data_IF_076033308482
#
_entry.id   IF_076033308482
#
_cell.length_a   1.000
_cell.length_b   1.000
_cell.length_c   1.000
_cell.angle_alpha   90.00
_cell.angle_beta   90.00
_cell.angle_gamma   90.00
#
_symmetry.space_group_name_H-M   'P 1'
#
loop_
_entity.id
_entity.type
_entity.pdbx_description
1 polymer ?
#
# COMPACT_ATOMS: atom_id res chain seq x y z
N UNK A 1 13.59 -31.12 -4.15
CA UNK A 1 12.31 -29.68 -4.02
C UNK A 1 13.20 -28.31 -4.31
N UNK A 2 12.95 -28.39 -4.98
CA UNK A 2 13.52 -26.85 -5.23
C UNK A 2 12.56 -25.52 -4.69
N UNK A 3 13.13 -25.02 -3.50
CA UNK A 3 12.53 -24.00 -2.29
C UNK A 3 12.58 -22.69 -3.14
N UNK A 4 11.56 -22.23 -2.96
CA UNK A 4 11.31 -20.60 -3.92
C UNK A 4 12.70 -20.10 -3.72
N UNK A 5 13.39 -19.00 -4.19
CA UNK A 5 14.59 -18.45 -3.67
C UNK A 5 13.95 -17.36 -2.88
N UNK A 6 14.84 -16.99 -1.62
CA UNK A 6 15.06 -16.44 -0.70
C UNK A 6 14.48 -14.63 -1.70
N UNK A 7 14.87 -14.35 -2.37
CA UNK A 7 13.90 -13.11 -2.86
C UNK A 7 12.57 -12.73 -2.78
N UNK A 8 12.30 -14.12 -3.66
CA UNK A 8 10.74 -14.16 -3.50
C UNK A 8 10.35 -14.65 -2.57
N UNK A 9 10.43 -15.42 -1.70
CA UNK A 9 10.02 -15.02 -0.04
C UNK A 9 9.65 -13.84 0.28
N UNK A 10 11.15 -13.33 0.35
CA UNK A 10 11.29 -11.71 1.01
C UNK A 10 10.06 -10.90 0.56
N UNK A 11 10.15 -11.02 -1.02
CA UNK A 11 8.99 -10.20 -2.06
C UNK A 11 7.07 -10.45 -1.50
N UNK A 12 6.97 -12.11 -1.04
CA UNK A 12 5.57 -12.38 -0.23
C UNK A 12 5.81 -11.58 0.49
N UNK A 13 6.56 -12.00 1.60
CA UNK A 13 6.53 -11.58 3.07
C UNK A 13 5.97 -10.01 2.49
N UNK A 14 6.60 -9.20 2.00
CA UNK A 14 6.93 -7.54 2.29
C UNK A 14 5.28 -7.16 1.73
N UNK A 15 5.14 -8.20 0.62
CA UNK A 15 3.73 -7.79 0.37
C UNK A 15 2.44 -8.33 1.43
N UNK A 16 2.47 -9.26 2.39
CA UNK A 16 1.59 -9.79 3.27
C UNK A 16 1.14 -8.90 4.45
N UNK A 17 2.92 -8.20 4.36
CA UNK A 17 2.78 -6.79 5.57
C UNK A 17 2.19 -5.94 4.69
N UNK A 18 2.18 -5.05 3.74
CA UNK A 18 1.69 -4.29 2.98
C UNK A 18 0.00 -4.94 3.69
N UNK A 19 -0.40 -5.62 3.04
CA UNK A 19 -1.87 -5.79 2.76
C UNK A 19 -2.60 -5.65 4.21
N UNK A 20 -1.89 -6.57 5.23
CA UNK A 20 -2.37 -6.61 6.52
C UNK A 20 -2.12 -4.88 6.79
N UNK A 21 -1.60 -4.13 6.87
CA UNK A 21 -1.70 -2.81 7.00
C UNK A 21 -2.50 -1.97 6.67
N UNK A 22 -3.03 -2.10 4.82
CA UNK A 22 -4.03 -1.73 4.35
C UNK A 22 -5.28 -2.52 5.01
N UNK A 23 -5.41 -3.50 5.44
CA UNK A 23 -6.61 -3.99 5.89
C UNK A 23 -6.96 -3.23 6.98
N UNK A 24 -5.70 -3.23 8.10
CA UNK A 24 -5.34 -2.63 9.26
C UNK A 24 -6.04 -1.22 9.62
N UNK A 25 -5.54 -0.39 8.27
CA UNK A 25 -5.86 0.94 8.12
C UNK A 25 -7.26 0.69 7.86
N UNK A 26 -8.16 0.31 7.39
CA UNK A 26 -9.00 0.06 6.64
C UNK A 26 -9.89 -0.34 8.04
N UNK A 27 -9.70 -1.11 9.23
CA UNK A 27 -10.46 -1.61 10.23
C UNK A 27 -10.45 -0.50 11.12
N UNK A 28 -9.15 0.25 11.38
CA UNK A 28 -8.74 1.61 12.37
C UNK A 28 -9.89 2.54 11.84
N UNK A 29 -10.07 3.28 10.46
CA UNK A 29 -10.51 4.38 9.77
C UNK A 29 -12.01 3.77 10.36
N UNK A 30 -12.65 2.68 10.14
CA UNK A 30 -14.10 2.17 10.20
C UNK A 30 -14.82 2.35 11.68
N UNK A 31 -13.59 1.92 12.32
CA UNK A 31 -13.72 1.60 13.87
C UNK A 31 -13.97 3.54 14.60
N UNK A 32 -12.93 3.48 14.22
CA UNK A 32 -12.92 5.93 14.21
C UNK A 32 -13.48 6.43 13.99
N UNK A 33 -14.29 5.65 12.56
CA UNK A 33 -16.10 6.19 12.16
C UNK A 33 -17.10 5.99 12.82
N UNK A 34 -17.22 4.57 13.71
CA UNK A 34 -18.09 4.64 14.44
C UNK A 34 -18.70 5.64 15.86
N UNK A 35 -16.95 5.41 16.33
CA UNK A 35 -17.10 6.26 16.94
C UNK A 35 -17.02 7.84 16.84
N UNK A 36 -17.53 8.19 15.62
CA UNK A 36 -17.68 9.38 15.76
C UNK A 36 -16.64 10.67 15.73
N UNK A 37 -15.25 9.90 15.19
CA UNK A 37 -13.78 10.77 15.53
C UNK A 37 -12.95 10.24 14.13
N UNK A 38 -13.61 10.87 12.83
CA UNK A 38 -13.40 10.28 11.47
C UNK A 38 -12.27 11.06 11.01
N UNK A 39 -11.44 9.93 10.67
CA UNK A 39 -9.52 10.58 10.09
C UNK A 39 -10.01 10.88 9.04
N UNK A 40 -9.90 12.30 9.33
CA UNK A 40 -9.78 13.19 7.78
C UNK A 40 -8.92 13.65 7.31
N UNK A 41 -8.27 13.79 5.98
CA UNK A 41 -7.68 14.59 5.58
C UNK A 41 -7.92 15.31 4.00
N UNK A 42 -7.61 16.63 4.20
CA UNK A 42 -7.72 17.33 3.02
C UNK A 42 -6.99 17.52 2.32
N UNK A 43 -6.42 17.00 0.65
CA UNK A 43 -5.66 17.11 -0.22
C UNK A 43 -6.05 17.97 -1.57
N UNK A 44 -5.75 19.14 -1.49
CA UNK A 44 -6.27 20.21 -1.92
C UNK A 44 -7.92 20.28 -1.99
N UNK A 45 -8.95 20.21 -3.49
CA UNK A 45 -10.39 19.88 -3.77
C UNK A 45 -10.85 18.22 -2.75
N UNK A 46 -10.12 17.70 -2.50
CA UNK A 46 -10.31 16.44 -2.37
C UNK A 46 -10.25 16.25 -0.64
N UNK A 47 -10.96 15.77 -0.50
CA UNK A 47 -11.20 15.08 0.82
C UNK A 47 -10.98 13.62 1.32
N UNK A 48 -10.14 13.04 2.32
CA UNK A 48 -10.48 11.57 2.10
C UNK A 48 -10.76 11.10 3.96
N UNK A 49 -12.35 10.81 4.03
CA UNK A 49 -12.75 10.63 5.26
C UNK A 49 -13.28 9.43 5.82
N UNK A 50 -13.19 8.51 4.48
CA UNK A 50 -14.40 7.18 4.32
C UNK A 50 -12.50 5.78 4.86
N UNK A 51 -13.35 5.21 5.39
CA UNK A 51 -12.43 3.52 5.37
C UNK A 51 -11.90 3.36 4.10
N UNK A 52 -12.74 2.90 3.38
CA UNK A 52 -12.37 2.73 1.60
C UNK A 52 -11.74 4.13 1.50
N UNK A 53 -11.56 5.24 0.94
CA UNK A 53 -10.66 6.03 0.59
C UNK A 53 -8.92 5.74 0.77
N UNK A 54 -9.00 5.51 2.50
CA UNK A 54 -7.79 4.88 3.25
C UNK A 54 -7.08 3.53 2.21
N UNK A 55 -8.02 3.09 2.86
CA UNK A 55 -7.53 1.65 1.68
C UNK A 55 -7.20 1.75 0.42
N UNK A 56 -7.84 2.57 -0.16
CA UNK A 56 -7.62 2.67 -1.52
C UNK A 56 -6.47 3.74 -1.95
N UNK A 57 -6.12 4.80 -1.14
CA UNK A 57 -5.35 5.96 -0.90
C UNK A 57 -3.65 4.88 -0.52
N UNK A 58 -3.84 4.36 0.71
CA UNK A 58 -2.48 3.23 1.21
C UNK A 58 -1.93 2.33 -0.16
N UNK A 59 -3.03 1.82 -0.69
CA UNK A 59 -2.96 0.60 -2.09
C UNK A 59 -2.17 1.12 -3.17
N UNK A 60 -2.85 2.69 -3.72
CA UNK A 60 -2.46 3.48 -4.67
C UNK A 60 -0.95 3.95 -4.22
N UNK A 61 -0.78 4.29 -3.50
CA UNK A 61 1.23 4.20 -3.18
C UNK A 61 1.60 3.30 -2.82
N UNK A 62 1.52 1.94 -2.63
CA UNK A 62 2.21 0.63 -2.45
C UNK A 62 2.24 -0.10 -3.97
N UNK A 63 1.10 0.61 -5.23
CA UNK A 63 1.11 0.12 -6.68
C UNK A 63 1.47 0.70 -7.37
N UNK A 64 1.29 2.10 -7.19
CA UNK A 64 1.73 3.06 -7.66
C UNK A 64 3.24 3.74 -8.05
N UNK A 65 3.36 4.59 -6.83
CA UNK A 65 4.49 4.96 -6.14
C UNK A 65 5.95 4.14 -5.68
N UNK A 66 5.81 3.07 -5.11
CA UNK A 66 6.53 2.53 -5.07
C UNK A 66 7.28 1.67 -6.27
N UNK A 67 6.39 1.07 -7.35
CA UNK A 67 7.08 0.61 -8.34
C UNK A 67 7.60 1.70 -9.32
N UNK A 68 7.12 2.90 -9.41
CA UNK A 68 8.36 3.91 -9.88
C UNK A 68 9.26 4.62 -9.31
N UNK A 69 9.04 4.37 -7.91
CA UNK A 69 10.27 4.72 -7.43
C UNK A 69 11.25 3.49 -7.26
N UNK A 70 11.41 2.53 -7.84
CA UNK A 70 12.13 1.57 -8.34
C UNK A 70 12.62 1.83 -9.59
N UNK A 71 11.69 2.34 -10.21
CA UNK A 71 11.94 2.52 -12.13
C UNK A 71 13.00 3.42 -11.67
N UNK A 72 12.46 4.99 -11.22
CA UNK A 72 13.65 6.01 -11.10
C UNK A 72 14.67 5.26 -10.70
N UNK A 73 15.28 4.65 -9.38
CA UNK A 73 16.52 4.44 -9.30
C UNK A 73 17.47 3.34 -9.67
N UNK A 74 16.80 2.64 -10.64
CA UNK A 74 16.96 1.83 -11.63
C UNK A 74 17.46 0.40 -10.93
N UNK A 75 16.36 0.51 -9.65
CA UNK A 75 16.38 -1.17 -9.37
C UNK A 75 14.81 -1.68 -9.59
N UNK A 76 14.43 -1.63 -10.81
CA UNK A 76 13.41 -2.03 -11.03
C UNK A 76 13.00 -3.64 -11.22
N UNK A 77 13.07 -4.65 -11.07
CA UNK A 77 13.39 -6.22 -11.72
C UNK A 77 13.02 -6.04 -13.09
N UNK A 78 11.46 -5.44 -12.76
CA UNK A 78 10.49 -5.48 -14.52
C UNK A 78 10.97 -4.67 -15.47
N UNK A 79 11.69 -4.00 -15.27
CA UNK A 79 12.86 -2.70 -16.41
C UNK A 79 13.59 -3.61 -17.00
N UNK A 80 13.19 -4.24 -18.06
CA UNK A 80 13.65 -4.90 -19.29
C UNK A 80 14.89 -3.86 -19.69
N UNK A 81 15.73 -3.55 -19.43
CA UNK A 81 17.09 -3.02 -20.38
C UNK A 81 16.80 -3.52 -22.03
N UNK A 82 16.40 -2.92 -22.66
CA UNK A 82 16.79 -2.67 -24.25
C UNK A 82 17.79 -2.21 -24.47
#
# INVERSE_FOLDING_TARGET
>A
MNGLPAAVLVSILVLLVVLATDVWVYADAKERLRCGNPVSVSLGPSRLESPEAWFVGCLLIWLVFFPLYLTATGRNPFARRN
#
